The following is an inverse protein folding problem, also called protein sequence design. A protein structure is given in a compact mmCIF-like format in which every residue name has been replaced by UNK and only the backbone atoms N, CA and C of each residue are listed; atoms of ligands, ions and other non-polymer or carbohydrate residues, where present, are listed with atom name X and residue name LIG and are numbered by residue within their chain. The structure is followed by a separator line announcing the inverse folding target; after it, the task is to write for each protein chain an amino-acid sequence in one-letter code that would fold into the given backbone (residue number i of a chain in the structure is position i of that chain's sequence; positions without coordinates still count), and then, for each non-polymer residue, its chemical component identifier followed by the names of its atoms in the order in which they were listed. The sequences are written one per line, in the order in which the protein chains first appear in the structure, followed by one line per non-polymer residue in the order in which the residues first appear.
data_IF_031673316368
#
_entry.id   IF_031673316368
#
_cell.length_a   1.000
_cell.length_b   1.000
_cell.length_c   1.000
_cell.angle_alpha   90.00
_cell.angle_beta   90.00
_cell.angle_gamma   90.00
#
_symmetry.space_group_name_H-M   'P 1'
#
loop_
_entity.id
_entity.type
_entity.pdbx_description
1 polymer ?
#
# COMPACT_ATOMS: atom_id res chain seq x y z
N UNK A 1 9.83 -4.58 1.83
CA UNK A 1 10.18 -4.09 3.43
C UNK A 1 11.27 -2.58 3.36
N UNK A 2 11.11 -2.59 1.68
CA UNK A 2 11.99 -1.23 1.60
C UNK A 2 12.08 0.41 2.85
N UNK A 3 10.60 0.68 2.60
CA UNK A 3 9.77 1.73 3.21
C UNK A 3 10.84 1.72 4.83
N UNK A 4 10.54 0.77 5.70
CA UNK A 4 11.19 1.20 7.00
C UNK A 4 12.50 1.26 7.13
N UNK A 5 13.16 0.91 6.04
CA UNK A 5 14.89 0.87 5.77
C UNK A 5 14.91 2.44 5.81
N UNK A 6 14.40 3.03 4.50
CA UNK A 6 14.33 4.59 3.99
C UNK A 6 13.96 5.32 5.40
N UNK A 7 12.97 5.02 6.49
CA UNK A 7 12.90 5.78 7.74
C UNK A 7 14.29 5.73 8.70
N UNK A 8 14.81 4.38 8.71
CA UNK A 8 15.78 4.06 9.28
C UNK A 8 16.90 5.06 8.67
N UNK A 9 16.94 4.86 7.96
CA UNK A 9 18.50 5.70 6.92
C UNK A 9 17.84 7.43 6.89
N UNK A 10 16.68 7.63 7.34
CA UNK A 10 16.53 9.37 7.34
C UNK A 10 16.83 9.70 8.88
N UNK A 11 16.66 8.70 9.37
CA UNK A 11 16.54 9.22 11.20
C UNK A 11 18.45 8.76 11.03
N UNK A 12 18.95 7.97 10.67
CA UNK A 12 20.25 8.02 11.38
C UNK A 12 20.85 9.50 10.34
N UNK A 13 20.48 9.93 9.59
CA UNK A 13 21.21 11.05 8.38
C UNK A 13 21.01 12.41 9.39
N UNK A 14 19.78 12.38 10.23
CA UNK A 14 19.69 13.35 11.19
C UNK A 14 20.41 13.17 12.33
N UNK A 15 21.06 12.19 12.77
CA UNK A 15 21.73 12.01 13.80
C UNK A 15 21.30 11.21 14.88
N UNK A 16 20.08 11.43 15.01
CA UNK A 16 19.50 10.18 15.78
C UNK A 16 19.92 8.65 15.77
N UNK A 17 20.28 8.50 17.61
CA UNK A 17 20.95 7.09 17.90
C UNK A 17 20.77 6.57 18.96
N UNK A 18 20.96 4.83 19.30
CA UNK A 18 20.52 4.57 20.05
C UNK A 18 18.98 4.60 20.88
N UNK A 19 18.54 4.61 21.57
CA UNK A 19 17.19 4.71 22.10
C UNK A 19 16.40 6.00 21.45
N UNK A 20 17.29 7.01 21.34
CA UNK A 20 16.43 8.28 20.75
C UNK A 20 15.90 7.80 19.02
N UNK A 21 16.74 7.36 18.79
CA UNK A 21 16.28 6.54 16.64
C UNK A 21 15.68 5.36 17.07
N UNK A 22 15.32 4.81 17.73
CA UNK A 22 14.26 3.95 18.19
C UNK A 22 12.84 4.42 18.37
N UNK A 23 12.93 5.41 19.25
CA UNK A 23 11.31 6.00 19.51
C UNK A 23 10.44 6.81 18.18
N UNK A 24 11.67 7.77 17.59
CA UNK A 24 11.66 8.38 16.55
C UNK A 24 11.36 7.23 15.43
N UNK A 25 11.94 6.26 15.19
CA UNK A 25 11.29 5.55 14.71
C UNK A 25 9.62 4.71 14.52
N UNK A 26 9.57 4.48 15.65
CA UNK A 26 8.30 4.03 16.31
C UNK A 26 7.10 4.92 16.04
N UNK A 27 7.66 6.53 16.10
CA UNK A 27 6.59 7.26 15.81
C UNK A 27 6.79 7.52 14.45
N UNK A 28 7.33 7.30 13.89
CA UNK A 28 7.64 7.77 12.06
C UNK A 28 6.56 7.04 11.48
N UNK A 29 7.20 5.37 11.87
CA UNK A 29 6.44 4.17 11.64
C UNK A 29 4.75 4.20 11.76
N UNK A 30 4.31 4.71 12.96
CA UNK A 30 3.03 4.83 13.25
C UNK A 30 2.39 5.81 12.48
N UNK A 31 2.63 6.93 11.87
CA UNK A 31 2.19 8.25 11.21
C UNK A 31 2.11 7.42 9.79
N UNK A 32 2.57 7.05 9.18
CA UNK A 32 2.53 6.56 8.01
C UNK A 32 2.15 5.42 7.65
N UNK A 33 2.19 3.78 8.51
CA UNK A 33 1.41 2.73 8.28
C UNK A 33 0.20 2.96 8.04
N UNK A 34 -0.62 4.19 8.35
CA UNK A 34 -2.23 3.92 7.87
C UNK A 34 -2.71 4.51 7.14
N UNK A 35 -1.75 5.14 6.52
CA UNK A 35 -1.95 5.74 4.86
C UNK A 35 -1.20 4.72 3.75
N UNK A 36 -0.24 4.01 3.95
CA UNK A 36 0.21 2.75 3.83
C UNK A 36 -0.57 2.11 2.86
N UNK A 37 -1.61 1.15 4.53
CA UNK A 37 -3.10 0.53 4.64
C UNK A 37 -3.59 0.63 3.79
N UNK A 38 -4.07 1.95 3.96
CA UNK A 38 -5.27 2.26 3.19
C UNK A 38 -4.96 2.15 1.52
N UNK A 39 -3.66 2.66 1.07
CA UNK A 39 -3.09 2.36 -0.30
C UNK A 39 -3.67 0.98 -0.50
N UNK A 40 -3.53 0.34 0.37
CA UNK A 40 -2.89 -1.01 -0.48
C UNK A 40 -4.08 -1.78 -0.33
N UNK A 41 -4.95 -1.21 0.88
CA UNK A 41 -6.52 -1.81 0.96
C UNK A 41 -7.34 -1.35 -0.50
N UNK A 42 -7.26 0.23 -1.00
CA UNK A 42 -7.66 0.81 -2.13
C UNK A 42 -7.35 -0.30 -3.47
N UNK A 43 -6.18 -0.63 -3.61
CA UNK A 43 -5.22 -1.66 -4.87
C UNK A 43 -6.06 -2.54 -4.77
N UNK A 44 -6.01 -3.34 -3.50
CA UNK A 44 -6.69 -4.40 -3.93
C UNK A 44 -8.23 -4.30 -4.16
N UNK A 45 -8.74 -3.25 -3.55
CA UNK A 45 -10.54 -3.01 -4.27
C UNK A 45 -10.21 -2.86 -5.49
N UNK A 46 -9.22 -2.64 -5.83
CA UNK A 46 -9.15 -1.91 -8.01
C UNK A 46 -9.06 -3.37 -8.67
N UNK A 47 -8.27 -4.36 -7.98
CA UNK A 47 -8.21 -5.07 -8.38
C UNK A 47 -9.05 -6.15 -8.39
N UNK A 48 -9.49 -6.14 -7.33
CA UNK A 48 -10.63 -6.99 -7.15
C UNK A 48 -12.16 -6.38 -8.20
N UNK A 49 -12.70 -4.95 -8.28
CA UNK A 49 -13.39 -4.61 -9.06
C UNK A 49 -13.07 -5.04 -10.76
N UNK A 50 -11.96 -4.93 -10.72
CA UNK A 50 -11.63 -5.21 -12.19
C UNK A 50 -12.15 -6.43 -12.45
N UNK A 51 -12.62 -7.15 -11.65
CA UNK A 51 -12.56 -8.64 -11.82
C UNK A 51 -14.29 -8.76 -12.82
N UNK A 52 -14.85 -7.51 -12.90
CA UNK A 52 -15.86 -7.92 -14.19
C UNK A 52 -15.74 -8.40 -15.14
N UNK A 53 -15.60 -9.62 -14.92
CA UNK A 53 -15.01 -10.61 -16.24
C UNK A 53 -16.24 -10.76 -17.22
N UNK A 54 -16.34 -9.77 -18.25
CA UNK A 54 -17.59 -10.63 -19.48
C UNK A 54 -16.96 -12.03 -19.65
N UNK A 55 -18.45 -12.86 -19.97
CA UNK A 55 -17.79 -14.15 -19.95
C UNK A 55 -18.07 -13.89 -21.32
N UNK A 56 -17.83 -15.09 -22.45
CA UNK A 56 -18.07 -14.46 -24.17
C UNK A 56 -19.74 -14.64 -24.00
N UNK A 57 -20.81 -15.22 -23.41
CA UNK A 57 -22.36 -14.31 -23.11
C UNK A 57 -22.47 -13.63 -23.08
N UNK A 58 -21.85 -12.51 -22.39
CA UNK A 58 -21.80 -11.39 -21.97
C UNK A 58 -21.79 -10.80 -22.86
N UNK A 59 -20.59 -10.91 -23.88
CA UNK A 59 -20.38 -10.18 -25.05
C UNK A 59 -21.47 -10.40 -26.66
N UNK A 60 -21.70 -11.64 -26.79
CA UNK A 60 -22.03 -12.51 -28.12
C UNK A 60 -23.47 -12.92 -27.92
N UNK A 61 -24.08 -12.80 -26.89
CA UNK A 61 -25.27 -13.57 -26.95
C UNK A 61 -26.35 -12.87 -27.08
N UNK A 62 -25.99 -11.25 -27.41
CA UNK A 62 -26.85 -9.89 -27.98
C UNK A 62 -27.09 -9.77 -29.68
N UNK A 63 -26.59 -10.77 -30.04
CA UNK A 63 -26.66 -10.70 -31.85
C UNK A 63 -26.99 -12.15 -32.12
N UNK A 64 -28.90 -12.44 -31.58
CA UNK A 64 -29.42 -13.47 -32.46
C UNK A 64 -30.73 -12.86 -32.48
N UNK A 65 -31.17 -11.80 -33.70
CA UNK A 65 -32.61 -12.31 -34.37
C UNK A 65 -32.54 -13.14 -35.70
#
# INVERSE_FOLDING_TARGET
MEFAEQIMLDLINQGYSGNDLREHFKEEVSRIRPAMEAILAEAKRVAVSESGYASYGDVFNEVEE
#
